data_IF_970036256659
#
_entry.id   IF_970036256659
#
_cell.length_a   1.000
_cell.length_b   1.000
_cell.length_c   1.000
_cell.angle_alpha   90.00
_cell.angle_beta   90.00
_cell.angle_gamma   90.00
#
_symmetry.space_group_name_H-M   'P 1'
#
loop_
_entity.id
_entity.type
_entity.pdbx_description
1 polymer ?
#
# COMPACT_ATOMS: atom_id res chain seq x y z
N UNK A 1 -6.40 14.58 -23.50
CA UNK A 1 -6.24 14.19 -21.59
C UNK A 1 -5.09 13.66 -21.05
N UNK A 2 -4.45 14.61 -20.18
CA UNK A 2 -2.87 14.26 -19.37
C UNK A 2 -3.69 12.40 -18.65
N UNK A 3 -2.22 11.89 -18.88
CA UNK A 3 -2.30 10.72 -17.93
C UNK A 3 -2.12 11.22 -16.94
N UNK A 4 -2.56 10.19 -15.93
CA UNK A 4 -2.68 10.33 -14.38
C UNK A 4 -0.86 10.15 -13.86
N UNK A 5 -0.32 10.85 -13.66
CA UNK A 5 0.92 11.12 -13.20
C UNK A 5 1.79 10.61 -11.97
N UNK A 6 0.68 10.14 -10.87
CA UNK A 6 0.74 10.13 -9.25
C UNK A 6 1.17 8.86 -9.01
N UNK A 7 1.90 8.37 -8.11
CA UNK A 7 2.29 6.86 -7.89
C UNK A 7 1.86 6.56 -6.44
N UNK A 8 1.32 4.99 -6.55
CA UNK A 8 1.51 4.45 -5.18
C UNK A 8 2.51 3.87 -4.52
N UNK A 9 2.60 3.77 -3.06
CA UNK A 9 3.63 3.01 -2.58
C UNK A 9 2.90 2.36 -1.77
N UNK A 10 3.05 0.80 -1.69
CA UNK A 10 2.18 0.17 -1.03
C UNK A 10 2.82 -0.74 -0.09
N UNK A 11 2.64 -0.51 1.40
CA UNK A 11 3.39 -1.49 2.20
C UNK A 11 1.98 -3.01 2.43
N UNK A 12 1.92 -4.39 1.85
CA UNK A 12 1.67 -5.04 1.16
C UNK A 12 0.95 -6.17 2.97
N UNK A 13 1.90 -6.23 3.23
CA UNK A 13 1.56 -6.99 5.12
C UNK A 13 0.99 -6.30 5.11
N UNK A 14 1.02 -4.45 5.69
CA UNK A 14 0.41 -3.67 6.79
C UNK A 14 -1.19 -4.00 6.09
N UNK A 15 -1.18 -3.50 4.59
CA UNK A 15 -2.55 -3.67 3.60
C UNK A 15 -3.46 -4.84 4.11
N UNK A 16 -3.07 -6.18 4.35
CA UNK A 16 -3.21 -7.12 4.01
C UNK A 16 -3.72 -7.94 5.74
N UNK A 17 -3.27 -7.54 6.60
CA UNK A 17 -3.56 -7.28 7.93
C UNK A 17 -4.39 -6.61 8.08
N UNK A 18 -4.54 -5.61 7.73
CA UNK A 18 -5.38 -4.36 8.64
C UNK A 18 -6.50 -4.30 7.45
N UNK A 19 -6.63 -5.04 6.75
CA UNK A 19 -8.16 -5.35 6.02
C UNK A 19 -8.57 -6.60 6.38
N UNK A 20 -8.11 -7.77 6.80
CA UNK A 20 -7.98 -8.85 7.60
C UNK A 20 -9.13 -8.47 8.96
N UNK A 21 -8.08 -7.73 9.77
CA UNK A 21 -8.88 -7.11 11.39
C UNK A 21 -10.07 -6.40 10.99
N UNK A 22 -10.74 -6.06 9.86
CA UNK A 22 -11.93 -5.41 9.37
C UNK A 22 -12.77 -6.60 9.03
N UNK A 23 -12.81 -7.35 9.03
CA UNK A 23 -13.17 -8.87 8.56
C UNK A 23 -13.90 -9.12 7.77
N UNK A 24 -13.07 -8.51 6.27
CA UNK A 24 -12.96 -8.50 5.03
C UNK A 24 -12.12 -8.83 4.28
N UNK A 25 -12.12 -9.28 2.90
CA UNK A 25 -10.65 -9.47 2.17
C UNK A 25 -10.65 -8.83 0.57
N UNK A 26 -9.32 -8.06 0.88
CA UNK A 26 -9.56 -7.01 -0.41
C UNK A 26 -9.32 -7.52 -1.78
N UNK A 27 -10.18 -7.30 -2.54
CA UNK A 27 -9.71 -7.22 -4.37
C UNK A 27 -8.79 -6.30 -4.79
N UNK A 28 -7.48 -6.96 -4.87
CA UNK A 28 -6.25 -6.27 -5.34
C UNK A 28 -6.79 -5.58 -7.05
N UNK A 29 -7.18 -6.00 -7.50
CA UNK A 29 -7.66 -5.79 -9.16
C UNK A 29 -8.73 -4.85 -8.81
N UNK A 30 -9.88 -4.85 -8.06
CA UNK A 30 -10.67 -3.57 -7.93
C UNK A 30 -9.57 -2.61 -7.51
N UNK A 31 -8.85 -2.74 -6.16
CA UNK A 31 -8.14 -1.83 -5.72
C UNK A 31 -6.97 -0.99 -6.58
N UNK A 32 -6.69 -1.75 -7.61
CA UNK A 32 -5.99 -0.98 -8.65
C UNK A 32 -6.28 -0.02 -9.65
N UNK A 33 -7.93 -0.62 -10.28
CA UNK A 33 -8.54 0.50 -10.95
C UNK A 33 -9.21 1.52 -9.81
N UNK A 34 -9.34 1.46 -8.70
CA UNK A 34 -9.82 2.77 -7.59
C UNK A 34 -8.50 3.57 -7.40
N UNK A 35 -7.25 3.10 -7.49
CA UNK A 35 -6.47 3.67 -7.66
C UNK A 35 -6.06 4.66 -8.56
N UNK A 36 -6.20 3.86 -9.72
CA UNK A 36 -6.37 4.56 -10.58
C UNK A 36 -7.28 5.80 -11.09
N UNK A 37 -8.53 5.63 -10.74
CA UNK A 37 -9.79 6.26 -11.51
C UNK A 37 -9.86 7.68 -10.38
N UNK A 38 -9.68 7.13 -9.64
CA UNK A 38 -10.02 8.07 -8.20
C UNK A 38 -9.05 8.87 -8.27
N UNK A 39 -7.62 8.62 -8.32
CA UNK A 39 -6.46 9.95 -7.25
C UNK A 39 -5.12 9.50 -8.95
N UNK A 40 -5.66 8.94 -9.92
CA UNK A 40 -4.74 9.13 -11.17
C UNK A 40 -3.67 8.77 -10.86
N UNK A 41 -3.75 7.25 -10.68
CA UNK A 41 -2.34 6.76 -9.80
C UNK A 41 -1.60 5.82 -11.44
N UNK A 42 -0.91 6.11 -12.31
CA UNK A 42 -0.21 5.07 -13.22
C UNK A 42 0.45 4.44 -12.74
N UNK A 43 1.35 4.77 -11.74
CA UNK A 43 2.46 3.17 -11.50
C UNK A 43 2.35 2.93 -9.20
N UNK A 44 1.97 1.99 -9.32
CA UNK A 44 1.58 1.40 -7.94
C UNK A 44 2.68 0.28 -7.70
N UNK A 45 3.51 0.53 -7.19
CA UNK A 45 4.23 -0.31 -6.12
C UNK A 45 3.88 -1.12 -5.13
N UNK A 46 3.82 -2.41 -4.67
CA UNK A 46 4.19 -2.83 -4.07
C UNK A 46 5.06 -3.43 -2.97
N UNK A 47 5.24 -3.26 -2.02
CA UNK A 47 6.18 -3.98 -1.53
C UNK A 47 6.00 -5.23 -0.65
N UNK A 48 6.35 -6.06 -0.36
CA UNK A 48 6.33 -7.32 0.22
C UNK A 48 7.63 -8.02 0.17
N UNK A 49 7.58 -9.00 1.13
CA UNK A 49 8.71 -10.00 1.38
C UNK A 49 8.37 -11.27 0.78
N UNK A 50 9.26 -12.16 0.57
CA UNK A 50 9.30 -13.04 -1.32
C UNK A 50 9.50 -14.39 -0.35
N UNK A 51 8.01 -14.78 -0.74
CA UNK A 51 8.08 -16.35 -0.66
C UNK A 51 7.70 -17.27 -1.66
N UNK A 52 8.81 -18.13 -1.95
CA UNK A 52 8.64 -19.16 -3.31
C UNK A 52 7.28 -19.49 -3.29
N UNK A 53 6.79 -20.26 -2.08
CA UNK A 53 5.57 -20.87 -2.77
C UNK A 53 3.83 -19.76 -3.31
N UNK A 54 4.27 -18.68 -2.78
CA UNK A 54 3.33 -17.32 -3.43
C UNK A 54 3.17 -17.29 -5.07
N UNK A 55 3.91 -17.98 -6.01
CA UNK A 55 3.85 -17.62 -7.19
C UNK A 55 2.59 -17.03 -7.89
N UNK A 56 1.52 -17.69 -7.71
CA UNK A 56 0.46 -17.44 -7.78
C UNK A 56 -0.41 -16.65 -8.02
N UNK A 57 -0.01 -15.97 -6.82
CA UNK A 57 -0.35 -14.60 -6.03
C UNK A 57 0.32 -13.43 -6.57
N UNK A 58 1.73 -13.45 -6.73
CA UNK A 58 2.56 -12.79 -7.86
C UNK A 58 2.35 -12.54 -8.72
N UNK A 59 2.09 -12.76 -9.83
CA UNK A 59 1.23 -13.44 -11.01
C UNK A 59 0.12 -12.77 -11.34
N UNK A 60 -0.79 -12.74 -10.30
CA UNK A 60 -2.12 -12.08 -10.23
C UNK A 60 -1.83 -10.64 -9.79
N UNK A 61 -1.03 -10.34 -9.03
CA UNK A 61 -1.03 -8.98 -8.79
C UNK A 61 -0.39 -8.33 -9.58
N UNK A 62 0.81 -8.58 -10.56
CA UNK A 62 1.00 -8.01 -11.65
C UNK A 62 0.11 -8.35 -12.97
N UNK A 63 -0.88 -9.11 -12.85
CA UNK A 63 -1.77 -9.46 -14.05
C UNK A 63 -2.47 -8.25 -13.87
N UNK A 64 -2.57 -7.42 -12.19
CA UNK A 64 -3.46 -6.46 -11.94
C UNK A 64 -2.87 -5.39 -12.17
N UNK A 65 -1.96 -4.87 -12.47
CA UNK A 65 -0.99 -3.82 -12.78
C UNK A 65 -0.03 -3.36 -11.84
N UNK A 66 0.29 -4.01 -10.71
CA UNK A 66 1.07 -3.67 -9.46
C UNK A 66 2.53 -4.06 -10.23
N UNK A 67 3.31 -3.22 -9.50
CA UNK A 67 5.04 -2.96 -9.57
C UNK A 67 5.19 -3.49 -8.43
N UNK A 68 5.73 -5.47 -8.31
CA UNK A 68 6.41 -6.12 -6.82
C UNK A 68 7.64 -5.21 -6.72
N UNK A 69 7.67 -5.49 -5.66
CA UNK A 69 9.16 -5.10 -4.97
C UNK A 69 9.22 -5.76 -4.19
N UNK A 70 10.14 -6.87 -4.29
CA UNK A 70 10.48 -7.91 -2.97
C UNK A 70 11.83 -7.66 -2.45
N UNK A 71 11.35 -8.27 -1.20
CA UNK A 71 12.29 -8.23 -0.05
C UNK A 71 12.94 -9.44 0.44
N UNK A 72 13.79 -9.90 0.45
CA UNK A 72 14.66 -11.09 1.11
C UNK A 72 13.71 -11.40 2.69
N UNK A 73 13.19 -12.80 2.82
CA UNK A 73 12.42 -12.99 4.12
C UNK A 73 14.19 -13.46 4.67
N UNK A 74 14.14 -13.28 5.79
CA UNK A 74 14.73 -14.07 7.15
C UNK A 74 13.62 -14.65 8.27
N UNK A 75 13.83 -16.19 7.98
CA UNK A 75 13.31 -16.76 9.24
C UNK A 75 14.37 -16.85 10.29
N UNK A 76 13.44 -16.21 11.40
CA UNK A 76 14.40 -16.25 12.78
C UNK A 76 14.63 -18.09 13.02
N UNK A 77 16.17 -18.53 13.56
CA UNK A 77 15.85 -19.81 14.22
C UNK A 77 15.65 -19.98 15.97
N UNK A 78 15.18 -18.85 16.16
CA UNK A 78 15.11 -18.43 17.78
C UNK A 78 13.78 -18.75 17.78
N UNK A 79 12.43 -18.12 17.42
CA UNK A 79 11.47 -18.31 17.35
C UNK A 79 10.39 -18.76 16.11
N UNK A 80 11.19 -19.10 15.12
CA UNK A 80 10.83 -19.40 13.81
C UNK A 80 9.85 -18.19 12.75
N UNK A 81 10.01 -16.93 13.60
CA UNK A 81 8.98 -16.10 13.11
C UNK A 81 9.59 -15.45 11.61
N UNK A 82 8.90 -14.74 10.71
CA UNK A 82 9.34 -14.40 9.69
C UNK A 82 9.50 -12.92 9.87
N UNK A 83 11.10 -12.41 9.46
CA UNK A 83 11.39 -11.00 10.01
C UNK A 83 11.89 -10.67 8.32
N UNK A 84 10.93 -9.97 8.57
CA UNK A 84 10.89 -8.80 6.88
C UNK A 84 10.11 -7.56 6.37
N UNK A 85 10.98 -6.53 7.12
CA UNK A 85 10.32 -5.03 7.56
C UNK A 85 10.50 -4.67 6.08
N UNK A 86 9.81 -3.85 5.15
CA UNK A 86 9.69 -3.24 3.64
C UNK A 86 10.07 -1.73 3.94
N UNK A 87 9.88 -1.44 4.91
CA UNK A 87 10.02 0.01 5.33
C UNK A 87 11.33 0.77 4.57
N UNK A 88 12.29 0.34 4.46
CA UNK A 88 13.21 1.50 3.59
C UNK A 88 13.58 0.76 2.33
N UNK A 89 12.89 -0.36 1.77
CA UNK A 89 13.03 -0.19 0.49
C UNK A 89 11.66 0.61 -0.29
N UNK A 90 10.54 0.69 0.45
CA UNK A 90 9.21 1.84 0.24
C UNK A 90 9.92 3.06 0.05
N UNK A 91 10.50 3.83 1.36
CA UNK A 91 11.17 4.88 1.48
C UNK A 91 12.09 5.14 0.10
N UNK A 92 12.71 4.31 0.25
CA UNK A 92 13.91 4.55 -0.97
C UNK A 92 13.58 4.63 -1.97
N UNK A 93 12.55 3.72 -2.36
CA UNK A 93 11.46 3.89 -3.95
C UNK A 93 11.05 5.24 -4.44
N UNK A 94 10.54 5.80 -3.00
CA UNK A 94 9.59 6.88 -3.31
C UNK A 94 10.80 7.95 -3.77
N UNK A 95 11.94 8.22 -3.19
CA UNK A 95 13.05 9.59 -3.26
C UNK A 95 13.52 8.80 -4.72
N UNK A 96 13.91 7.41 -4.68
CA UNK A 96 14.37 7.50 -6.38
C UNK A 96 13.32 7.85 -7.56
N UNK A 97 11.99 7.97 -7.01
CA UNK A 97 10.97 8.16 -8.15
C UNK A 97 10.56 9.54 -7.86
N UNK A 98 11.22 10.39 -6.71
CA UNK A 98 10.36 11.66 -6.61
C UNK A 98 10.38 12.73 -7.56
N UNK A 99 11.17 12.71 -8.72
CA UNK A 99 11.17 13.60 -9.64
C UNK A 99 9.81 13.07 -10.74
N UNK A 100 9.98 11.73 -10.55
CA UNK A 100 8.99 11.08 -11.40
C UNK A 100 7.37 11.62 -11.78
N UNK A 101 6.81 11.46 -10.08
CA UNK A 101 5.27 11.53 -10.07
C UNK A 101 5.22 13.05 -9.87
N UNK A 102 4.15 13.32 -9.69
CA UNK A 102 3.61 14.82 -9.73
C UNK A 102 3.37 14.48 -7.73
N UNK A 103 2.29 13.68 -7.24
CA UNK A 103 1.89 13.43 -5.97
C UNK A 103 2.23 12.33 -5.77
N UNK A 104 2.15 11.42 -4.66
CA UNK A 104 2.06 9.76 -3.55
C UNK A 104 1.15 9.80 -3.03
N UNK A 105 0.49 8.44 -3.00
CA UNK A 105 -0.42 7.99 -2.00
C UNK A 105 0.66 6.72 -1.65
N UNK A 106 0.82 6.81 -0.16
CA UNK A 106 1.01 6.11 0.98
C UNK A 106 0.02 5.08 1.60
N UNK A 107 0.12 3.91 1.34
CA UNK A 107 -0.90 2.77 1.56
C UNK A 107 -0.13 2.36 2.85
N UNK A 108 0.08 3.06 4.43
CA UNK A 108 -0.01 2.01 5.66
C UNK A 108 -0.41 2.72 6.73
N UNK A 109 -0.56 2.07 7.76
CA UNK A 109 -0.94 2.55 9.07
C UNK A 109 0.07 3.01 10.12
N UNK A 110 1.55 2.37 9.67
CA UNK A 110 2.45 2.18 10.36
C UNK A 110 3.49 3.63 10.52
N UNK A 111 3.39 3.98 11.67
CA UNK A 111 4.12 5.25 11.95
C UNK A 111 5.61 5.35 11.74
N UNK A 112 6.28 4.37 11.12
CA UNK A 112 7.68 4.20 10.71
C UNK A 112 7.88 5.21 9.32
N UNK A 113 6.71 5.01 9.20
CA UNK A 113 6.38 6.50 7.39
C UNK A 113 6.48 7.35 7.87
N UNK A 114 6.49 8.06 8.89
CA UNK A 114 6.17 9.75 9.63
C UNK A 114 6.95 10.57 8.88
N UNK A 115 8.25 10.04 8.58
CA UNK A 115 9.35 10.51 8.12
C UNK A 115 9.28 11.04 6.61
N UNK A 116 8.69 10.20 5.68
CA UNK A 116 8.38 9.91 4.73
C UNK A 116 7.21 10.96 4.34
N UNK A 117 6.32 10.87 4.87
CA UNK A 117 4.96 11.36 4.97
C UNK A 117 5.17 13.07 5.31
N UNK A 118 5.62 13.33 6.20
CA UNK A 118 6.02 14.72 6.44
C UNK A 118 6.67 15.62 5.09
N UNK A 119 7.70 14.69 4.85
CA UNK A 119 8.67 15.29 3.92
C UNK A 119 7.96 15.85 2.63
N UNK A 120 6.96 14.51 1.94
CA UNK A 120 6.10 14.84 1.01
C UNK A 120 5.10 16.09 1.48
N UNK A 121 4.77 15.92 1.91
CA UNK A 121 3.69 16.61 2.95
C UNK A 121 4.58 18.33 2.44
N UNK A 122 5.48 18.60 2.77
CA UNK A 122 6.10 19.81 2.58
C UNK A 122 6.39 20.27 1.22
N UNK A 123 7.21 19.23 0.95
CA UNK A 123 7.02 19.38 -0.96
C UNK A 123 5.89 19.71 -1.72
N UNK A 124 4.87 19.68 -1.20
CA UNK A 124 3.71 19.52 -1.80
C UNK A 124 3.44 18.36 -3.20
N UNK A 125 3.88 17.08 -2.52
CA UNK A 125 4.23 15.74 -3.35
C UNK A 125 3.22 14.54 -2.55
N UNK A 126 2.68 15.34 -1.41
CA UNK A 126 1.45 13.86 -0.69
C UNK A 126 -0.19 13.95 -1.32
N UNK A 127 -0.25 13.13 -2.07
CA UNK A 127 -1.57 13.36 -1.88
C UNK A 127 -3.25 12.47 -1.25
N UNK A 128 -2.26 11.54 0.04
CA UNK A 128 -2.84 10.69 0.81
C UNK A 128 -2.33 9.94 1.44
N UNK A 129 -2.01 9.51 2.68
CA UNK A 129 -2.11 8.93 3.49
C UNK A 129 -3.57 7.45 3.33
N UNK A 130 -2.91 6.32 2.83
CA UNK A 130 -4.40 5.88 3.04
C UNK A 130 -4.13 4.60 4.10
N UNK A 131 -4.33 4.32 4.90
CA UNK A 131 -4.64 3.69 6.01
C UNK A 131 -5.48 2.54 6.13
N UNK A 132 -5.41 1.51 5.98
CA UNK A 132 -6.38 0.45 6.31
C UNK A 132 -7.75 0.81 7.35
N UNK A 133 -7.02 0.71 8.58
CA UNK A 133 -8.09 1.02 9.58
C UNK A 133 -8.12 1.96 10.64
N UNK A 134 -9.27 2.52 10.19
CA UNK A 134 -8.65 4.12 11.56
C UNK A 134 -7.93 3.93 13.16
N UNK A 135 -8.96 2.70 13.72
CA UNK A 135 -8.44 2.31 14.66
C UNK A 135 -7.03 1.77 14.88
N UNK A 136 -6.36 1.24 13.75
CA UNK A 136 -5.00 0.71 14.24
C UNK A 136 -3.78 1.43 13.14
N UNK A 137 -4.27 3.01 13.19
CA UNK A 137 -3.47 3.91 12.49
C UNK A 137 -2.59 4.66 13.98
N UNK A 138 -1.09 4.48 13.37
CA UNK A 138 -0.81 5.24 13.75
C UNK A 138 -0.80 7.18 14.29
N UNK A 139 -1.06 6.95 15.44
CA UNK A 139 -1.29 9.04 15.94
C UNK A 139 0.04 9.93 15.00
N UNK A 140 1.55 9.15 15.49
CA UNK A 140 1.88 9.92 14.87
C UNK A 140 2.10 10.50 13.35
N UNK A 141 1.76 9.09 12.45
CA UNK A 141 1.14 8.60 10.98
C UNK A 141 0.33 10.26 11.04
N UNK A 142 -0.91 9.78 11.39
CA UNK A 142 -2.14 10.84 11.38
C UNK A 142 -1.48 12.48 11.78
N UNK A 143 -0.85 12.80 12.36
CA UNK A 143 -0.08 13.92 12.77
C UNK A 143 0.73 14.60 11.37
N UNK A 144 1.44 13.53 10.90
CA UNK A 144 2.21 14.06 9.98
C UNK A 144 1.18 14.58 8.49
N UNK A 145 0.11 13.31 8.34
CA UNK A 145 -0.47 13.79 6.74
C UNK A 145 -1.64 14.95 7.17
N UNK A 146 -1.85 14.82 7.99
CA UNK A 146 -2.58 16.02 8.89
C UNK A 146 -4.52 15.79 7.78
N UNK A 147 -4.39 16.91 6.94
CA UNK A 147 -5.95 16.60 6.62
C UNK A 147 -5.63 15.31 5.17
N UNK A 148 -4.39 15.22 4.83
CA UNK A 148 -4.43 14.31 3.82
C UNK A 148 -4.40 12.81 3.71
N UNK A 149 -5.08 12.71 5.45
CA UNK A 149 -4.92 11.09 5.78
C UNK A 149 -6.58 10.60 5.02
N UNK A 150 -6.44 9.37 4.35
CA UNK A 150 -8.26 8.75 4.57
C UNK A 150 -8.51 7.20 4.74
N UNK A 151 -9.43 6.74 5.18
CA UNK A 151 -8.97 5.21 6.00
C UNK A 151 -10.14 4.26 5.07
N UNK A 152 -9.95 3.19 4.94
CA UNK A 152 -10.53 1.96 3.97
C UNK A 152 -11.56 1.24 4.90
N UNK A 153 -12.03 1.65 5.98
CA UNK A 153 -12.96 0.93 7.02
C UNK A 153 -14.48 1.40 5.62
N UNK A 154 -14.92 2.05 5.24
CA UNK A 154 -15.80 2.25 4.68
C UNK A 154 -15.84 1.74 2.84
N UNK A 155 -14.83 0.78 2.55
CA UNK A 155 -14.47 0.20 1.35
C UNK A 155 -14.84 -0.70 1.04
N UNK A 156 -15.52 -1.42 2.08
CA UNK A 156 -15.86 -3.09 1.89
C UNK A 156 -16.54 -3.20 0.63
N UNK A 157 -17.88 -2.69 0.49
CA UNK A 157 -18.72 -2.61 -0.83
C UNK A 157 -18.16 -2.60 -2.29
N UNK A 158 -17.20 -1.77 -2.16
CA UNK A 158 -16.38 -1.30 -3.45
C UNK A 158 -15.49 -2.17 -3.68
N UNK A 159 -14.70 -2.36 -2.62
CA UNK A 159 -13.26 -3.30 -3.09
C UNK A 159 -12.80 -4.57 -2.34
N UNK A 160 -14.08 -4.84 -1.65
CA UNK A 160 -13.92 -6.54 -1.44
C UNK A 160 -14.41 -7.24 -2.42
N UNK A 161 -13.28 -8.42 -2.38
CA UNK A 161 -13.35 -9.50 -2.71
C UNK A 161 -14.63 -10.57 -2.51
N UNK A 162 -15.41 -10.48 -3.80
CA UNK A 162 -16.71 -11.10 -3.90
C UNK A 162 -16.92 -12.44 -4.54
N UNK A 163 -17.01 -13.41 -3.84
CA UNK A 163 -16.96 -14.83 -4.33
C UNK A 163 -17.88 -14.76 -5.10
N UNK A 164 -18.40 -15.33 -6.26
CA UNK A 164 -18.68 -15.69 -7.48
C UNK A 164 -19.85 -16.86 -7.12
N UNK A 165 -20.99 -16.53 -7.02
CA UNK A 165 -21.96 -17.66 -6.78
C UNK A 165 -21.71 -18.47 -7.47
N UNK A 166 -21.66 -19.81 -7.57
CA UNK A 166 -22.01 -20.85 -8.78
C UNK A 166 -22.83 -20.86 -8.26
N UNK A 167 -24.06 -20.51 -9.43
CA UNK A 167 -25.23 -20.91 -9.60
C UNK A 167 -25.67 -22.07 -9.78
#
# INVERSE_FOLDING_TARGET
MKEGKNYAFIDSQNLNLGIKKLGWKLDYKKFRVYLQEKYKISKAYMFLGYLPDNQSMYSSLQGAGYILVFKPIIISREDGKIKGNVDAELVLQAMIDFKKYDKAIIVSSDGDFRCLVEYLYNKNKLEKVMSPDVNNCSVLLKKSAKEKIVFMDNLQDKLGYKRKSTA
#
